data_IF_430602171862
#
_entry.id   IF_430602171862
#
_cell.length_a   1.000
_cell.length_b   1.000
_cell.length_c   1.000
_cell.angle_alpha   90.00
_cell.angle_beta   90.00
_cell.angle_gamma   90.00
#
_symmetry.space_group_name_H-M   'P 1'
#
loop_
_entity.id
_entity.type
_entity.pdbx_description
1 polymer ?
#
# COMPACT_ATOMS: atom_id res chain seq x y z
N UNK A 1 1.97 10.63 -1.45
CA UNK A 1 2.99 9.29 -1.56
C UNK A 1 2.45 8.15 -2.94
N UNK A 2 2.98 7.60 -3.78
CA UNK A 2 2.11 6.79 -4.92
C UNK A 2 2.63 5.40 -3.98
N UNK A 3 2.08 4.56 -4.07
CA UNK A 3 2.02 3.01 -3.96
C UNK A 3 1.72 2.31 -4.99
N UNK A 4 2.87 1.20 -5.45
CA UNK A 4 2.06 0.26 -6.33
C UNK A 4 2.69 -0.87 -5.25
N UNK A 5 1.63 -1.81 -5.59
CA UNK A 5 1.20 -3.26 -5.06
C UNK A 5 1.22 -4.19 -6.36
N UNK A 6 2.34 -5.17 -6.26
CA UNK A 6 2.70 -6.36 -7.81
C UNK A 6 2.48 -7.77 -6.43
N UNK A 7 1.68 -8.27 -7.35
CA UNK A 7 1.34 -9.55 -6.62
C UNK A 7 1.47 -10.80 -8.10
N UNK A 8 2.66 -11.23 -7.37
CA UNK A 8 2.99 -12.37 -8.42
C UNK A 8 2.72 -13.79 -7.89
N UNK A 9 3.18 -14.73 -9.02
CA UNK A 9 3.14 -16.18 -8.49
C UNK A 9 4.39 -17.11 -8.66
N UNK A 10 4.66 -18.05 -8.28
CA UNK A 10 5.90 -18.79 -8.77
C UNK A 10 5.46 -19.79 -8.61
N UNK A 11 5.82 -21.03 -9.75
CA UNK A 11 5.52 -22.23 -9.91
C UNK A 11 6.91 -23.27 -9.45
N UNK A 12 7.60 -22.93 -9.80
CA UNK A 12 9.04 -23.16 -9.65
C UNK A 12 10.24 -22.48 -8.90
N UNK A 13 11.35 -22.49 -8.11
CA UNK A 13 11.94 -21.99 -7.03
C UNK A 13 12.97 -21.24 -7.91
N UNK A 14 12.89 -21.79 -9.34
CA UNK A 14 14.34 -21.07 -10.85
C UNK A 14 13.44 -20.11 -11.83
N UNK A 15 11.74 -20.53 -11.94
CA UNK A 15 11.94 -19.61 -13.11
C UNK A 15 11.62 -18.12 -12.66
N UNK A 16 11.77 -17.04 -13.31
CA UNK A 16 11.03 -15.48 -12.74
C UNK A 16 9.41 -15.82 -12.84
N UNK A 17 8.67 -15.53 -11.39
CA UNK A 17 7.35 -15.40 -11.15
C UNK A 17 6.74 -14.68 -12.01
N UNK A 18 5.45 -15.23 -12.20
CA UNK A 18 4.30 -14.75 -13.23
C UNK A 18 3.74 -13.54 -12.41
N UNK A 19 3.46 -12.28 -12.82
CA UNK A 19 2.89 -11.11 -12.71
C UNK A 19 1.41 -11.29 -12.12
N UNK A 20 0.37 -12.09 -11.71
CA UNK A 20 -0.77 -12.03 -11.92
C UNK A 20 -1.49 -10.30 -11.48
N UNK A 21 -1.46 -9.26 -10.71
CA UNK A 21 -1.81 -8.81 -10.55
C UNK A 21 -1.21 -7.38 -9.97
N UNK A 22 -1.32 -6.51 -10.97
CA UNK A 22 -0.72 -4.81 -10.13
C UNK A 22 -1.59 -3.82 -10.29
N UNK A 23 -1.40 -3.20 -8.94
CA UNK A 23 -2.44 -1.84 -8.72
C UNK A 23 -1.77 -0.98 -8.07
N UNK A 24 -1.76 0.15 -8.37
CA UNK A 24 -1.36 1.25 -7.90
C UNK A 24 -2.26 2.62 -7.75
N UNK A 25 -1.76 2.96 -7.00
CA UNK A 25 -2.89 3.81 -6.05
C UNK A 25 -1.78 4.97 -5.29
N UNK A 26 -2.61 6.06 -5.15
CA UNK A 26 -1.81 7.47 -4.80
C UNK A 26 -2.34 7.78 -3.26
N UNK A 27 -2.06 8.31 -2.13
CA UNK A 27 -2.61 8.86 -1.17
C UNK A 27 -1.34 10.46 -0.93
N UNK A 28 -2.40 11.49 -0.44
CA UNK A 28 -1.92 12.66 -0.34
C UNK A 28 -1.95 12.74 1.36
N UNK A 29 -1.22 13.05 1.83
CA UNK A 29 -0.92 14.07 3.17
C UNK A 29 -1.02 15.73 2.54
N UNK A 30 -2.15 16.17 3.31
CA UNK A 30 -2.53 17.69 3.43
C UNK A 30 -2.22 18.22 4.56
N UNK A 31 -1.24 19.41 4.94
CA UNK A 31 -0.93 20.37 6.07
C UNK A 31 -1.62 21.30 6.26
N UNK A 32 -2.44 21.63 7.36
CA UNK A 32 -3.41 22.92 7.73
C UNK A 32 -2.96 23.57 8.73
N UNK A 33 -3.69 24.66 8.70
CA UNK A 33 -3.78 25.48 10.04
C UNK A 33 -4.91 25.15 10.53
N UNK A 34 -5.17 24.85 12.05
CA UNK A 34 -6.25 24.52 12.77
C UNK A 34 -6.58 25.41 13.93
N UNK A 35 -7.85 25.93 14.20
CA UNK A 35 -8.36 26.52 15.63
C UNK A 35 -8.88 25.32 16.24
N UNK A 36 -8.95 24.20 16.14
CA UNK A 36 -9.77 23.03 16.49
C UNK A 36 -9.10 22.77 18.07
N UNK A 37 -9.63 22.76 19.62
CA UNK A 37 -9.48 22.42 20.33
C UNK A 37 -9.15 20.99 20.31
N UNK A 38 -10.07 20.18 19.39
CA UNK A 38 -10.10 18.58 19.92
C UNK A 38 -9.00 18.15 19.19
N UNK A 39 -8.24 18.85 18.34
CA UNK A 39 -6.77 18.51 17.61
C UNK A 39 -5.24 18.80 18.29
N UNK A 40 -4.70 18.01 18.67
CA UNK A 40 -3.90 18.02 19.42
C UNK A 40 -2.54 19.17 19.12
N UNK A 41 -2.10 19.43 17.43
CA UNK A 41 -1.37 20.44 16.99
C UNK A 41 -2.11 21.90 15.99
N UNK A 42 -1.96 22.81 16.07
CA UNK A 42 -1.94 23.73 15.43
C UNK A 42 -1.93 23.78 14.11
N UNK A 43 -0.88 22.70 13.51
CA UNK A 43 -0.77 22.33 12.36
C UNK A 43 -1.33 20.78 11.99
N UNK A 44 -1.81 20.49 11.38
CA UNK A 44 -2.74 19.53 11.38
C UNK A 44 -2.64 18.39 9.88
N UNK A 45 -2.95 17.71 9.75
CA UNK A 45 -2.57 16.66 8.61
C UNK A 45 -3.99 16.14 8.33
N UNK A 46 -5.05 16.25 6.97
CA UNK A 46 -5.62 15.54 6.83
C UNK A 46 -5.26 14.20 5.13
N UNK A 47 -5.69 13.23 5.17
CA UNK A 47 -5.31 11.90 4.11
C UNK A 47 -6.13 12.28 2.69
N UNK A 48 -6.00 12.65 2.19
CA UNK A 48 -6.67 12.38 0.47
C UNK A 48 -6.50 10.80 0.60
N UNK A 49 -7.50 10.02 -0.04
CA UNK A 49 -7.18 8.69 -0.14
C UNK A 49 -7.10 8.59 -1.79
N UNK A 50 -7.02 7.45 -2.42
CA UNK A 50 -7.02 6.91 -3.84
C UNK A 50 -8.36 7.62 -4.15
N UNK A 51 -9.46 7.69 -3.42
CA UNK A 51 -10.60 7.89 -4.67
C UNK A 51 -11.49 9.80 -3.95
N UNK A 52 -10.17 10.29 -3.38
CA UNK A 52 -10.34 11.49 -3.14
C UNK A 52 -11.50 12.28 -1.78
N UNK A 53 -11.68 11.01 -0.88
CA UNK A 53 -11.93 10.99 0.11
C UNK A 53 -10.99 11.80 1.26
N UNK A 54 -11.33 12.75 1.76
CA UNK A 54 -10.46 13.02 2.95
C UNK A 54 -10.67 12.72 4.35
N UNK A 55 -9.29 12.30 4.77
CA UNK A 55 -9.88 11.45 6.01
C UNK A 55 -9.23 12.26 6.91
N UNK A 56 -9.65 12.49 8.31
CA UNK A 56 -9.74 13.95 8.94
C UNK A 56 -9.11 12.69 10.37
N UNK A 57 -7.96 12.62 10.71
CA UNK A 57 -7.40 11.67 11.39
C UNK A 57 -7.65 12.52 12.64
N UNK A 58 -8.04 11.83 13.96
CA UNK A 58 -8.01 13.06 15.46
C UNK A 58 -6.66 12.85 16.12
N UNK A 59 -6.11 11.27 15.72
CA UNK A 59 -4.44 11.35 16.50
C UNK A 59 -3.35 11.22 15.68
N UNK A 60 -2.24 11.25 16.27
CA UNK A 60 -0.59 11.30 14.88
C UNK A 60 -1.24 10.03 14.85
N UNK A 61 -1.68 9.07 15.75
CA UNK A 61 -1.24 7.39 15.18
C UNK A 61 -2.08 7.26 14.16
N UNK A 62 -3.29 7.52 13.85
CA UNK A 62 -4.36 7.50 13.41
C UNK A 62 -4.42 7.75 12.03
N UNK A 63 -3.30 9.42 12.34
CA UNK A 63 -2.75 9.84 11.02
C UNK A 63 -0.97 8.94 10.22
N UNK A 64 -1.01 8.56 11.17
CA UNK A 64 0.60 7.43 10.29
C UNK A 64 -0.44 6.34 9.51
N UNK A 65 -1.50 5.85 10.18
CA UNK A 65 -2.27 4.28 10.06
C UNK A 65 -2.79 4.73 8.55
N UNK A 66 -3.73 5.52 8.87
CA UNK A 66 -4.33 6.25 7.38
C UNK A 66 -3.36 6.68 5.98
N UNK A 67 -2.24 6.99 6.35
CA UNK A 67 -1.39 7.64 5.26
C UNK A 67 -0.40 6.21 5.09
N UNK A 68 0.51 5.53 5.74
CA UNK A 68 1.29 4.38 5.58
C UNK A 68 1.19 3.00 5.52
N UNK A 69 -0.37 2.78 6.03
CA UNK A 69 -0.47 1.53 6.55
C UNK A 69 -1.67 1.00 5.03
N UNK A 70 -1.09 -0.08 4.69
CA UNK A 70 -1.84 -0.44 3.24
C UNK A 70 -2.17 -1.91 3.13
N UNK A 71 -3.35 -2.05 3.48
CA UNK A 71 -4.50 -3.27 3.28
C UNK A 71 -4.95 -3.32 2.22
N UNK A 72 -4.63 -4.53 1.31
CA UNK A 72 -5.54 -4.71 -0.03
C UNK A 72 -5.66 -6.14 -0.56
N UNK A 73 -6.91 -6.36 -0.75
CA UNK A 73 -7.57 -8.14 -0.93
C UNK A 73 -7.79 -8.07 -2.35
N UNK A 74 -6.88 -9.20 -2.87
CA UNK A 74 -7.09 -9.10 -4.54
C UNK A 74 -7.36 -10.52 -4.47
N UNK A 75 -8.81 -10.53 -5.35
CA UNK A 75 -9.93 -11.82 -5.50
C UNK A 75 -9.07 -12.12 -7.29
N UNK A 76 -8.41 -13.31 -6.81
CA UNK A 76 -7.83 -14.43 -8.16
C UNK A 76 -8.70 -15.50 -8.68
N UNK A 77 -9.33 -15.85 -9.33
CA UNK A 77 -9.98 -17.13 -10.08
C UNK A 77 -9.16 -17.97 -9.79
N UNK A 78 -9.08 -19.32 -10.02
CA UNK A 78 -8.34 -20.93 -9.69
C UNK A 78 -7.92 -20.89 -10.73
N UNK A 79 -8.68 -20.94 -11.77
CA UNK A 79 -8.34 -21.03 -13.31
C UNK A 79 -7.06 -19.99 -13.66
N UNK A 80 -6.40 -18.85 -13.05
CA UNK A 80 -5.60 -18.40 -13.47
C UNK A 80 -4.58 -18.26 -12.47
N UNK A 81 -4.81 -18.96 -11.70
CA UNK A 81 -3.70 -19.87 -10.82
C UNK A 81 -3.06 -21.16 -11.44
N UNK A 82 -4.00 -21.82 -11.94
CA UNK A 82 -3.54 -23.14 -12.68
C UNK A 82 -3.03 -24.30 -12.38
N UNK A 83 -3.76 -25.72 -12.24
CA UNK A 83 -3.57 -26.92 -11.56
C UNK A 83 -2.19 -27.37 -10.80
N UNK A 84 -2.23 -27.39 -9.78
CA UNK A 84 -0.64 -27.38 -8.98
C UNK A 84 -0.10 -26.34 -7.80
N UNK A 85 0.52 -26.84 -7.07
CA UNK A 85 1.55 -26.03 -6.14
C UNK A 85 1.96 -24.76 -6.75
N UNK A 86 1.45 -24.17 -6.31
CA UNK A 86 1.98 -22.10 -6.12
C UNK A 86 1.90 -21.62 -5.27
N UNK A 87 3.29 -20.58 -5.32
CA UNK A 87 3.60 -19.48 -4.24
C UNK A 87 3.49 -18.36 -4.52
N UNK A 88 2.90 -17.67 -4.08
CA UNK A 88 2.36 -16.02 -3.82
C UNK A 88 2.97 -15.59 -2.66
N UNK A 89 3.48 -13.88 -3.95
CA UNK A 89 4.22 -13.24 -2.65
C UNK A 89 3.92 -11.54 -3.55
N UNK A 90 3.53 -10.72 -2.54
CA UNK A 90 2.95 -9.63 -2.65
C UNK A 90 4.32 -8.96 -2.32
N UNK A 91 4.40 -7.78 -3.49
CA UNK A 91 5.80 -6.63 -3.46
C UNK A 91 4.97 -5.50 -3.13
N UNK A 92 5.32 -4.70 -2.09
CA UNK A 92 4.65 -3.33 -1.95
C UNK A 92 6.10 -2.05 -2.02
N UNK A 93 5.53 -0.91 -3.07
CA UNK A 93 6.43 -0.44 -3.28
C UNK A 93 6.09 1.00 -3.34
N UNK A 94 6.70 1.92 -2.06
CA UNK A 94 6.12 2.97 -1.59
C UNK A 94 7.05 3.96 -2.76
N UNK A 95 6.62 4.75 -2.61
CA UNK A 95 7.57 6.60 -3.04
C UNK A 95 6.88 7.63 -2.96
N UNK A 96 7.87 8.62 -2.70
CA UNK A 96 7.41 9.71 -2.37
C UNK A 96 8.86 10.97 -2.98
N UNK A 97 7.84 12.01 -3.41
CA UNK A 97 8.56 13.13 -3.68
C UNK A 97 9.56 13.72 -2.45
N UNK A 98 10.15 15.24 -3.16
CA UNK A 98 10.82 16.16 -2.09
C UNK A 98 9.50 16.65 -1.81
N UNK A 99 10.10 17.14 -0.42
CA UNK A 99 9.02 18.13 0.34
C UNK A 99 9.50 18.85 1.04
N UNK A 100 8.66 20.34 1.77
CA UNK A 100 9.42 20.68 2.92
C UNK A 100 10.23 20.26 3.99
N UNK A 101 9.28 19.04 4.30
CA UNK A 101 9.28 18.13 5.47
C UNK A 101 10.13 16.73 5.03
N UNK A 102 10.67 16.69 4.11
CA UNK A 102 10.62 14.95 3.35
C UNK A 102 11.65 15.00 2.41
N UNK A 103 12.52 14.72 2.44
CA UNK A 103 13.68 14.15 1.47
C UNK A 103 13.16 13.29 0.30
N UNK A 104 13.22 12.95 -1.12
CA UNK A 104 12.92 12.65 -2.20
C UNK A 104 13.29 10.66 -1.44
N UNK A 105 12.03 9.84 -1.38
CA UNK A 105 12.65 8.52 -1.35
C UNK A 105 11.63 7.19 -1.92
N UNK A 106 11.98 6.06 -1.46
CA UNK A 106 11.07 4.76 -1.76
C UNK A 106 11.82 3.99 -1.02
N UNK A 107 10.72 3.37 -1.15
CA UNK A 107 11.04 2.09 -0.01
C UNK A 107 10.21 0.64 -0.69
N UNK A 108 10.70 -0.65 -0.39
CA UNK A 108 10.07 -1.84 -1.22
C UNK A 108 10.16 -2.89 0.04
N UNK A 109 8.65 -3.41 0.40
CA UNK A 109 8.43 -4.35 1.47
C UNK A 109 7.81 -5.29 0.40
N UNK A 110 7.94 -6.63 1.13
CA UNK A 110 7.43 -7.88 0.94
C UNK A 110 6.38 -8.44 1.72
N UNK A 111 5.64 -9.07 1.38
CA UNK A 111 4.86 -10.18 2.27
C UNK A 111 5.37 -11.47 2.57
N UNK A 112 5.19 -12.01 3.39
CA UNK A 112 5.47 -13.54 3.72
C UNK A 112 4.92 -14.16 2.10
N UNK A 113 5.66 -15.52 2.15
CA UNK A 113 5.09 -16.37 1.19
C UNK A 113 4.27 -17.01 1.37
N UNK A 114 2.93 -17.08 0.48
CA UNK A 114 1.45 -17.84 0.66
C UNK A 114 1.80 -18.84 -0.18
N UNK A 115 1.82 -20.50 0.04
CA UNK A 115 1.44 -21.80 -0.22
C UNK A 115 0.44 -21.96 -0.94
N UNK A 116 -0.39 -21.97 -1.84
CA UNK A 116 -1.38 -22.55 -2.43
C UNK A 116 -1.65 -23.73 -3.54
N UNK A 117 -2.56 -24.87 -2.83
CA UNK A 117 -2.19 -26.03 -3.58
C UNK A 117 -3.87 -26.16 -4.15
N UNK A 118 -4.14 -26.07 -5.70
CA UNK A 118 -4.96 -25.78 -6.72
C UNK A 118 -5.09 -27.14 -7.33
N UNK A 119 -5.95 -27.94 -7.39
CA UNK A 119 -6.68 -29.37 -7.56
C UNK A 119 -7.36 -29.33 -9.15
#
# INVERSE_FOLDING_TARGET
MAYRVDLSKQRVKILPGSELKREKFVRRGVFFWTRNPELPYRVWATIATEFETILYPKTEEEAQTMLFDVTRTFELPASKLGKGHHTLEAKVHAKWGKHVFTERGETVAKTPVLKIDVR
#
